data_IF_036622175489
#
_entry.id   IF_036622175489
#
_cell.length_a   1.000
_cell.length_b   1.000
_cell.length_c   1.000
_cell.angle_alpha   90.00
_cell.angle_beta   90.00
_cell.angle_gamma   90.00
#
_symmetry.space_group_name_H-M   'P 1'
#
loop_
_entity.id
_entity.type
_entity.pdbx_description
1 polymer ?
#
# COMPACT_ATOMS: atom_id res chain seq x y z
N UNK A 1 46.26 25.08 27.30
CA UNK A 1 45.50 24.36 25.62
C UNK A 1 44.23 23.43 25.70
N UNK A 2 43.15 23.87 24.92
CA UNK A 2 42.18 23.01 24.86
C UNK A 2 41.77 23.12 23.51
N UNK A 3 41.59 22.52 22.25
CA UNK A 3 41.16 22.77 21.51
C UNK A 3 39.51 21.95 21.73
N UNK A 4 38.25 23.19 21.36
CA UNK A 4 37.04 22.49 21.67
C UNK A 4 36.76 22.27 19.95
N UNK A 5 36.17 21.32 19.78
CA UNK A 5 36.08 20.69 18.38
C UNK A 5 34.81 21.51 17.91
N UNK A 6 34.41 21.94 17.48
CA UNK A 6 33.29 22.70 16.55
C UNK A 6 32.13 21.17 16.07
N UNK A 7 31.27 20.95 16.76
CA UNK A 7 30.32 20.12 16.49
C UNK A 7 29.38 20.86 15.55
N UNK A 8 29.88 20.38 14.40
CA UNK A 8 28.57 20.86 13.28
C UNK A 8 27.34 19.92 13.35
N UNK A 9 26.45 20.30 13.45
CA UNK A 9 24.76 20.50 13.56
C UNK A 9 24.70 19.24 12.14
N UNK A 10 24.39 18.17 12.40
CA UNK A 10 23.93 17.20 11.31
C UNK A 10 22.96 17.24 10.54
N UNK A 11 23.04 17.47 9.02
CA UNK A 11 21.59 18.59 8.24
C UNK A 11 20.40 17.78 8.59
N UNK A 12 19.01 18.04 9.39
CA UNK A 12 17.92 17.72 9.10
C UNK A 12 17.82 16.77 7.90
N UNK A 13 17.60 15.20 8.14
CA UNK A 13 17.16 14.78 6.97
C UNK A 13 15.99 14.90 6.00
N UNK A 14 16.19 15.05 4.71
CA UNK A 14 15.52 15.81 3.81
C UNK A 14 13.85 15.31 4.17
N UNK A 15 12.88 16.28 4.84
CA UNK A 15 11.40 16.12 5.10
C UNK A 15 10.89 15.54 4.08
N UNK A 16 11.05 14.27 3.71
CA UNK A 16 9.37 13.72 2.50
C UNK A 16 8.59 14.44 2.99
N UNK A 17 8.29 14.97 1.38
CA UNK A 17 7.16 16.18 0.98
C UNK A 17 5.96 15.02 1.45
N UNK A 18 5.02 15.76 1.87
CA UNK A 18 3.51 15.47 2.21
C UNK A 18 3.06 14.62 1.32
N UNK A 19 2.43 13.06 1.13
CA UNK A 19 2.13 12.43 0.07
C UNK A 19 0.44 12.65 0.44
N UNK A 20 -0.21 13.17 -0.62
CA UNK A 20 -1.75 13.36 -1.28
C UNK A 20 -2.45 11.79 -0.89
N UNK A 21 -3.83 11.96 -0.04
CA UNK A 21 -4.37 10.59 0.32
C UNK A 21 -6.03 11.12 0.26
N UNK A 22 -6.14 10.78 -0.28
CA UNK A 22 -7.93 11.20 -0.12
C UNK A 22 -8.44 9.69 -0.16
N UNK A 23 -9.91 10.03 1.03
CA UNK A 23 -10.21 8.44 1.36
C UNK A 23 -12.33 8.64 0.71
N UNK A 24 -12.28 7.62 -0.05
CA UNK A 24 -13.28 7.54 -0.30
C UNK A 24 -14.36 6.57 0.55
N UNK A 25 -15.68 7.20 1.54
CA UNK A 25 -16.16 6.82 2.32
C UNK A 25 -17.29 6.12 1.89
N UNK A 26 -18.28 5.49 2.50
CA UNK A 26 -19.84 5.36 1.66
C UNK A 26 -20.23 4.39 3.30
N UNK A 27 -21.35 5.06 3.66
CA UNK A 27 -22.36 5.10 4.58
C UNK A 27 -23.09 3.38 4.62
N UNK A 28 -22.58 2.89 5.84
CA UNK A 28 -23.13 1.97 5.97
C UNK A 28 -24.54 1.67 7.24
N UNK A 29 -24.93 1.11 7.48
CA UNK A 29 -26.13 0.63 8.74
C UNK A 29 -25.05 0.50 10.21
N UNK A 30 -23.94 0.54 10.11
CA UNK A 30 -23.10 0.53 10.90
C UNK A 30 -22.14 1.27 10.91
N UNK A 31 -22.25 2.63 10.16
CA UNK A 31 -21.53 3.79 9.85
C UNK A 31 -20.91 4.15 8.79
N UNK A 32 -19.78 4.45 8.76
CA UNK A 32 -19.05 4.98 7.74
C UNK A 32 -18.02 4.12 7.45
N UNK A 33 -17.83 3.29 6.38
CA UNK A 33 -16.47 2.72 5.87
C UNK A 33 -15.86 3.35 4.52
N UNK A 34 -14.70 2.96 5.06
CA UNK A 34 -13.32 3.36 4.01
C UNK A 34 -13.79 2.16 2.82
N UNK A 35 -14.25 2.41 1.73
CA UNK A 35 -14.02 1.84 0.55
C UNK A 35 -13.18 1.44 -0.60
N UNK A 36 -12.39 2.85 -0.64
CA UNK A 36 -11.37 3.47 -1.46
C UNK A 36 -10.39 4.42 -0.95
N UNK A 37 -8.88 4.17 -1.75
CA UNK A 37 -7.99 4.88 -0.80
C UNK A 37 -7.38 5.52 -2.63
N UNK A 38 -7.46 6.96 -3.10
CA UNK A 38 -6.72 7.50 -3.89
C UNK A 38 -5.62 8.11 -2.84
N UNK A 39 -4.27 7.71 -3.75
CA UNK A 39 -2.55 8.03 -3.50
C UNK A 39 -2.38 8.77 -4.69
N UNK A 40 -2.37 10.12 -4.00
CA UNK A 40 -1.36 11.04 -5.34
C UNK A 40 -2.18 11.16 -6.49
N UNK A 41 -3.87 10.88 -6.40
CA UNK A 41 -5.08 10.88 -7.82
C UNK A 41 -4.56 9.33 -8.33
N UNK A 42 -4.56 8.27 -8.10
CA UNK A 42 -4.23 6.71 -8.07
C UNK A 42 -5.23 6.45 -7.37
N UNK A 43 -6.64 5.59 -7.61
CA UNK A 43 -7.07 4.65 -6.87
C UNK A 43 -6.36 3.17 -6.79
N UNK A 44 -6.19 3.20 -5.41
CA UNK A 44 -5.42 1.36 -5.13
C UNK A 44 -6.45 0.66 -5.57
N UNK A 45 -7.56 0.54 -5.58
CA UNK A 45 -8.85 -0.53 -5.50
C UNK A 45 -8.81 -0.50 -7.27
N UNK A 46 -8.44 0.26 -8.01
CA UNK A 46 -8.78 0.19 -9.59
C UNK A 46 -7.07 -0.59 -10.02
N UNK A 47 -6.03 0.31 -9.13
CA UNK A 47 -4.80 -0.46 -9.54
C UNK A 47 -4.54 -1.74 -9.31
N UNK A 48 -5.43 -2.23 -7.85
CA UNK A 48 -5.12 -3.87 -7.28
C UNK A 48 -6.23 -4.95 -8.06
N UNK A 49 -7.77 -4.16 -8.61
CA UNK A 49 -8.30 -5.15 -9.50
C UNK A 49 -7.26 -5.38 -11.07
N UNK A 50 -6.61 -4.13 -11.30
CA UNK A 50 -5.88 -4.40 -12.74
C UNK A 50 -4.76 -5.45 -12.40
N UNK A 51 -4.30 -5.56 -11.02
CA UNK A 51 -3.04 -6.46 -11.10
C UNK A 51 -3.73 -7.76 -10.87
N UNK A 52 -4.46 -8.32 -10.23
CA UNK A 52 -5.06 -9.19 -9.76
C UNK A 52 -5.85 -9.97 -11.04
N UNK A 53 -6.85 -8.84 -12.41
CA UNK A 53 -6.90 -9.52 -13.30
C UNK A 53 -5.53 -10.31 -14.43
N UNK A 54 -4.58 -9.75 -14.29
CA UNK A 54 -3.33 -9.58 -14.87
C UNK A 54 -3.11 -11.23 -14.55
N UNK A 55 -2.88 -11.40 -13.38
CA UNK A 55 -2.39 -12.89 -12.58
C UNK A 55 -3.24 -13.57 -12.71
N UNK A 56 -4.39 -13.49 -13.09
CA UNK A 56 -5.60 -14.42 -13.20
C UNK A 56 -5.38 -14.89 -14.11
N UNK A 57 -5.11 -14.24 -15.40
CA UNK A 57 -5.24 -14.55 -17.07
C UNK A 57 -3.32 -15.17 -17.35
N UNK A 58 -2.29 -14.67 -16.11
CA UNK A 58 -1.47 -15.69 -16.78
C UNK A 58 -1.52 -16.98 -16.41
N UNK A 59 -2.45 -17.44 -15.07
CA UNK A 59 -2.60 -19.12 -14.80
C UNK A 59 -2.95 -19.91 -16.09
N UNK A 60 -3.05 -19.51 -17.16
CA UNK A 60 -3.49 -20.31 -18.15
C UNK A 60 -5.21 -20.30 -18.14
N UNK A 61 -6.27 -21.02 -17.24
CA UNK A 61 -7.41 -20.85 -16.90
C UNK A 61 -7.82 -20.15 -15.65
N UNK A 62 -9.14 -19.14 -16.08
CA UNK A 62 -9.61 -18.42 -15.16
C UNK A 62 -9.46 -18.88 -13.71
N UNK A 63 -9.89 -19.96 -13.46
CA UNK A 63 -10.15 -21.40 -11.83
C UNK A 63 -8.73 -21.43 -11.43
N UNK A 64 -7.78 -21.63 -12.21
CA UNK A 64 -6.51 -22.16 -12.06
C UNK A 64 -5.87 -20.55 -11.28
N UNK A 65 -6.19 -19.35 -11.78
CA UNK A 65 -6.10 -18.33 -12.00
C UNK A 65 -6.44 -17.64 -10.38
N UNK A 66 -7.61 -18.06 -10.11
CA UNK A 66 -8.21 -17.57 -8.61
C UNK A 66 -7.46 -18.46 -7.55
N UNK A 67 -7.29 -19.68 -7.93
CA UNK A 67 -6.91 -20.33 -7.04
C UNK A 67 -5.70 -19.86 -6.68
N UNK A 68 -4.57 -19.96 -7.12
CA UNK A 68 -2.95 -19.00 -6.91
C UNK A 68 -2.88 -17.70 -6.44
N UNK A 69 -4.34 -17.17 -6.58
CA UNK A 69 -4.34 -15.75 -6.44
C UNK A 69 -4.89 -15.79 -4.63
N UNK A 70 -5.63 -16.41 -4.67
CA UNK A 70 -6.06 -16.70 -3.20
C UNK A 70 -4.87 -17.46 -2.46
N UNK A 71 -4.23 -18.40 -2.63
CA UNK A 71 -3.10 -19.42 -1.80
C UNK A 71 -1.83 -17.97 -1.78
N UNK A 72 -1.50 -16.98 -2.88
CA UNK A 72 -0.59 -15.68 -2.56
C UNK A 72 -1.15 -14.69 -1.82
N UNK A 73 -2.43 -14.60 -1.76
CA UNK A 73 -3.27 -13.60 -0.73
C UNK A 73 -2.57 -14.09 0.57
N UNK A 74 -3.54 -15.42 1.06
CA UNK A 74 -3.08 -15.82 2.25
C UNK A 74 -1.67 -15.71 2.79
N UNK A 75 -0.57 -16.29 2.09
CA UNK A 75 0.72 -16.08 2.24
C UNK A 75 1.27 -14.87 2.59
N UNK A 76 0.80 -14.11 1.79
CA UNK A 76 0.84 -12.46 2.43
C UNK A 76 1.09 -11.92 3.64
N UNK A 77 -0.42 -12.18 3.92
CA UNK A 77 -1.45 -11.91 5.14
C UNK A 77 -1.03 -12.66 6.17
N UNK A 78 -0.43 -13.69 6.51
CA UNK A 78 0.58 -14.48 7.52
C UNK A 78 1.76 -13.71 8.07
N UNK A 79 2.44 -13.30 6.96
CA UNK A 79 3.87 -12.54 6.83
C UNK A 79 3.58 -11.53 7.86
N UNK A 80 2.56 -10.39 7.76
CA UNK A 80 2.60 -9.03 8.15
C UNK A 80 1.87 -9.44 9.74
N UNK A 81 1.67 -10.48 10.21
CA UNK A 81 1.18 -11.17 11.36
C UNK A 81 2.21 -11.59 12.12
N UNK A 82 3.59 -11.28 12.29
CA UNK A 82 5.07 -11.79 12.78
C UNK A 82 5.57 -10.28 13.30
#
# INVERSE_FOLDING_TARGET
MRTTRSSTPSSPAPLQEPVKADWVVRKTNDGFKIVDLYIQGVSLVITQQADFAARIDQAGTPQKGIDQLIALMRNTQTASAK
#
